data_IF_629160803554
#
_entry.id   IF_629160803554
#
_cell.length_a   1.000
_cell.length_b   1.000
_cell.length_c   1.000
_cell.angle_alpha   90.00
_cell.angle_beta   90.00
_cell.angle_gamma   90.00
#
_symmetry.space_group_name_H-M   'P 1'
#
loop_
_entity.id
_entity.type
_entity.pdbx_description
1 polymer ?
#
# COMPACT_ATOMS: atom_id res chain seq x y z
N UNK A 1 6.85 -39.84 -3.44
CA UNK A 1 6.45 -39.74 -4.34
C UNK A 1 4.87 -39.78 -4.85
N UNK A 2 4.50 -39.33 -6.00
CA UNK A 2 2.89 -39.14 -6.17
C UNK A 2 2.79 -40.34 -7.79
N UNK A 3 1.76 -41.25 -7.71
CA UNK A 3 1.33 -41.88 -8.82
C UNK A 3 3.32 -42.62 -9.03
N UNK A 4 4.19 -43.15 -8.13
CA UNK A 4 5.00 -44.12 -8.75
C UNK A 4 6.39 -43.18 -9.18
N UNK A 5 5.15 -41.76 -9.51
CA UNK A 5 6.76 -41.06 -9.96
C UNK A 5 7.61 -40.35 -9.07
N UNK A 6 9.18 -39.55 -8.89
CA UNK A 6 9.57 -38.78 -7.63
C UNK A 6 9.24 -37.17 -8.01
N UNK A 7 8.45 -37.03 -7.26
CA UNK A 7 7.84 -35.67 -7.58
C UNK A 7 9.04 -34.25 -7.89
N UNK A 8 10.62 -34.61 -7.82
CA UNK A 8 11.93 -34.12 -8.02
C UNK A 8 12.26 -34.28 -9.09
N UNK A 9 11.76 -35.37 -9.97
CA UNK A 9 11.95 -35.78 -11.15
C UNK A 9 13.62 -36.87 -11.33
N UNK A 10 13.63 -36.99 -10.27
CA UNK A 10 14.45 -38.43 -10.29
C UNK A 10 14.28 -39.65 -10.71
N UNK A 11 14.69 -40.34 -11.40
CA UNK A 11 16.11 -40.61 -11.71
C UNK A 11 16.00 -39.62 -13.09
N UNK A 12 17.25 -38.41 -12.73
CA UNK A 12 17.96 -37.56 -13.84
C UNK A 12 18.57 -38.09 -15.49
N UNK A 13 18.19 -37.66 -16.24
CA UNK A 13 19.23 -38.25 -17.61
C UNK A 13 20.32 -37.90 -16.98
N UNK A 14 21.09 -39.26 -18.01
CA UNK A 14 22.55 -38.69 -18.13
C UNK A 14 22.94 -37.90 -19.38
N UNK A 15 24.31 -36.79 -18.61
CA UNK A 15 24.87 -36.24 -19.08
C UNK A 15 26.06 -35.81 -19.23
N UNK A 16 26.27 -35.20 -20.87
CA UNK A 16 27.93 -35.24 -20.56
C UNK A 16 28.36 -34.39 -20.40
N UNK A 17 27.74 -33.10 -19.96
CA UNK A 17 28.33 -31.53 -19.31
C UNK A 17 26.99 -30.89 -18.96
N UNK A 18 27.35 -30.11 -18.62
CA UNK A 18 26.38 -29.22 -17.86
C UNK A 18 25.69 -28.32 -19.09
N UNK A 19 24.48 -28.16 -18.79
CA UNK A 19 23.69 -27.39 -20.07
C UNK A 19 23.09 -26.37 -19.35
N UNK A 20 22.41 -25.28 -20.11
CA UNK A 20 21.94 -24.30 -19.67
C UNK A 20 20.76 -24.62 -20.17
N UNK A 21 18.99 -24.55 -19.09
CA UNK A 21 17.75 -24.51 -19.31
C UNK A 21 17.19 -23.45 -18.89
N UNK A 22 16.13 -23.61 -20.05
CA UNK A 22 15.31 -21.90 -20.96
C UNK A 22 14.31 -22.03 -19.10
N UNK A 23 13.98 -22.98 -18.46
CA UNK A 23 13.57 -22.96 -16.98
C UNK A 23 14.13 -22.43 -15.84
N UNK A 24 15.75 -22.20 -16.49
CA UNK A 24 16.44 -21.53 -14.68
C UNK A 24 17.18 -22.38 -14.21
N UNK A 25 17.27 -23.61 -14.23
CA UNK A 25 18.01 -24.59 -13.21
C UNK A 25 19.17 -25.43 -14.16
N UNK A 26 20.22 -25.36 -14.34
CA UNK A 26 21.35 -25.59 -15.04
C UNK A 26 20.87 -27.93 -15.10
N UNK A 27 21.02 -28.05 -16.21
CA UNK A 27 21.04 -29.49 -16.09
C UNK A 27 22.20 -30.12 -16.18
N UNK A 28 22.19 -30.49 -14.73
CA UNK A 28 24.00 -30.81 -14.53
C UNK A 28 24.78 -32.06 -15.62
N UNK A 29 25.52 -32.39 -15.58
CA UNK A 29 26.68 -33.55 -16.19
C UNK A 29 26.26 -34.26 -15.01
N UNK A 30 26.11 -35.58 -15.89
CA UNK A 30 25.81 -36.83 -14.80
C UNK A 30 26.44 -37.90 -15.93
N UNK A 31 27.41 -38.31 -15.61
CA UNK A 31 28.03 -40.03 -16.19
C UNK A 31 27.56 -40.51 -15.79
N UNK A 32 27.59 -41.46 -17.34
CA UNK A 32 26.96 -43.06 -17.02
C UNK A 32 28.33 -43.88 -15.95
N UNK A 33 27.87 -44.09 -15.34
CA UNK A 33 28.96 -45.03 -13.86
C UNK A 33 28.23 -46.09 -13.30
N UNK A 34 29.24 -46.96 -13.10
CA UNK A 34 28.96 -47.95 -12.24
C UNK A 34 27.91 -48.00 -11.58
N UNK A 35 26.68 -48.52 -10.76
CA UNK A 35 25.71 -48.00 -9.80
C UNK A 35 25.80 -49.42 -9.26
N UNK A 36 25.76 -48.51 -7.86
CA UNK A 36 26.06 -49.34 -6.21
C UNK A 36 24.42 -49.68 -5.85
N UNK A 37 24.66 -50.66 -5.42
CA UNK A 37 23.37 -51.38 -4.73
C UNK A 37 23.88 -50.72 -3.58
N UNK A 38 22.20 -50.20 -3.13
CA UNK A 38 22.17 -49.51 -1.07
C UNK A 38 20.99 -50.07 -1.16
N UNK A 39 20.67 -50.94 -0.29
CA UNK A 39 19.25 -51.95 0.11
C UNK A 39 19.01 -52.48 -0.65
N UNK A 40 17.72 -52.42 -1.38
CA UNK A 40 16.79 -52.75 -2.96
C UNK A 40 17.25 -52.50 -3.90
N UNK A 41 17.61 -51.03 -4.16
CA UNK A 41 17.77 -50.63 -4.82
C UNK A 41 18.93 -50.00 -5.18
N UNK A 42 19.44 -50.57 -6.95
CA UNK A 42 20.38 -49.76 -7.53
C UNK A 42 20.69 -48.54 -8.22
N UNK A 43 20.97 -47.96 -7.63
CA UNK A 43 21.51 -46.44 -7.58
C UNK A 43 22.81 -46.72 -8.65
N UNK A 44 22.08 -45.46 -9.39
CA UNK A 44 23.87 -44.56 -10.43
C UNK A 44 23.65 -42.95 -9.89
N UNK A 45 24.75 -42.59 -11.10
CA UNK A 45 24.81 -40.92 -10.89
C UNK A 45 23.11 -40.57 -10.70
N UNK A 46 22.25 -40.78 -11.57
CA UNK A 46 20.65 -40.22 -11.74
C UNK A 46 20.01 -39.95 -10.71
N UNK A 47 20.42 -40.92 -9.38
CA UNK A 47 19.88 -40.60 -8.29
C UNK A 47 20.63 -39.19 -7.20
N UNK A 48 21.55 -38.80 -7.31
CA UNK A 48 22.54 -38.22 -6.99
C UNK A 48 21.90 -36.51 -6.66
N UNK A 49 21.49 -36.12 -5.48
CA UNK A 49 21.23 -34.80 -5.45
C UNK A 49 22.12 -33.87 -5.84
N UNK A 50 22.56 -32.37 -6.31
CA UNK A 50 23.70 -31.90 -6.30
C UNK A 50 23.68 -31.43 -4.76
N UNK A 51 24.83 -31.39 -4.27
CA UNK A 51 25.45 -31.13 -3.15
C UNK A 51 26.94 -30.35 -3.03
N UNK A 52 27.34 -30.00 -1.82
CA UNK A 52 28.26 -29.19 -1.43
C UNK A 52 29.34 -30.23 -0.37
N UNK A 53 30.38 -31.03 -0.52
CA UNK A 53 30.94 -31.17 0.30
C UNK A 53 31.61 -30.85 1.54
N UNK A 54 32.00 -29.48 1.25
CA UNK A 54 32.42 -28.55 2.41
C UNK A 54 31.00 -28.46 3.45
N UNK A 55 30.44 -27.92 2.93
CA UNK A 55 28.93 -27.22 3.52
C UNK A 55 28.03 -28.51 4.15
N UNK A 56 28.07 -29.82 3.23
CA UNK A 56 27.44 -31.20 3.95
C UNK A 56 28.20 -31.78 5.29
N UNK A 57 29.94 -31.39 5.47
CA UNK A 57 30.85 -31.98 6.61
C UNK A 57 30.58 -30.73 7.47
N UNK A 58 30.82 -29.49 7.05
CA UNK A 58 30.89 -28.62 8.32
C UNK A 58 30.21 -28.32 8.91
N UNK A 59 29.08 -28.63 8.31
CA UNK A 59 27.13 -28.77 9.15
C UNK A 59 26.58 -29.84 9.90
N UNK A 60 27.11 -31.11 9.02
CA UNK A 60 26.95 -32.41 9.27
C UNK A 60 25.62 -32.34 9.32
N UNK A 61 24.98 -32.17 8.17
CA UNK A 61 23.47 -32.03 7.64
C UNK A 61 24.02 -32.00 5.77
N UNK A 62 23.07 -33.13 5.02
CA UNK A 62 22.26 -33.20 3.66
C UNK A 62 21.88 -31.64 3.22
N UNK A 63 23.77 -30.99 2.88
CA UNK A 63 22.68 -29.87 1.97
C UNK A 63 22.65 -29.97 0.57
N UNK A 64 21.50 -29.53 0.28
CA UNK A 64 21.19 -29.89 -1.55
C UNK A 64 21.84 -28.44 -2.07
N UNK A 65 22.72 -28.20 -3.33
CA UNK A 65 23.40 -27.25 -3.44
C UNK A 65 22.91 -26.79 -4.84
N UNK A 66 22.22 -25.62 -5.48
CA UNK A 66 21.59 -25.83 -6.42
C UNK A 66 22.34 -24.37 -7.52
N UNK A 67 22.75 -24.58 -8.01
CA UNK A 67 23.24 -23.05 -8.92
C UNK A 67 22.48 -22.51 -9.90
N UNK A 68 21.84 -21.47 -9.97
CA UNK A 68 20.92 -20.50 -10.93
C UNK A 68 21.48 -19.93 -11.29
N UNK A 69 21.70 -19.42 -13.08
CA UNK A 69 22.14 -19.24 -13.69
C UNK A 69 21.68 -18.07 -14.59
N UNK A 70 20.09 -18.22 -14.57
CA UNK A 70 19.38 -17.52 -14.95
C UNK A 70 18.33 -16.08 -14.80
N UNK A 71 18.25 -15.24 -15.72
CA UNK A 71 17.78 -14.38 -14.87
C UNK A 71 16.69 -13.84 -14.46
N UNK A 72 15.56 -15.61 -13.90
CA UNK A 72 14.54 -16.05 -12.92
C UNK A 72 15.32 -15.95 -11.77
N UNK A 73 17.01 -15.89 -11.21
CA UNK A 73 17.82 -15.54 -10.01
C UNK A 73 17.69 -14.95 -9.39
N UNK A 74 17.28 -13.70 -10.21
CA UNK A 74 16.61 -12.00 -9.67
C UNK A 74 15.66 -12.01 -9.05
N UNK A 75 14.47 -13.11 -10.19
CA UNK A 75 13.14 -13.04 -9.61
C UNK A 75 12.61 -13.82 -8.10
N UNK A 76 13.75 -14.91 -8.01
CA UNK A 76 13.50 -15.93 -7.24
C UNK A 76 14.57 -14.93 -5.64
N UNK A 77 15.67 -14.14 -6.03
CA UNK A 77 16.14 -13.52 -4.74
C UNK A 77 15.05 -12.44 -4.29
N UNK A 78 14.42 -11.72 -5.17
CA UNK A 78 13.55 -10.73 -4.63
C UNK A 78 12.28 -11.24 -4.55
N UNK A 79 11.74 -12.30 -4.86
CA UNK A 79 10.51 -13.61 -4.55
C UNK A 79 10.55 -13.53 -2.98
N UNK A 80 12.26 -14.22 -2.66
CA UNK A 80 12.33 -14.49 -0.98
C UNK A 80 12.16 -13.51 -0.03
N UNK A 81 13.23 -12.40 -0.48
CA UNK A 81 13.94 -11.00 0.33
C UNK A 81 12.29 -10.42 0.38
N UNK A 82 11.40 -10.40 -0.55
CA UNK A 82 9.94 -9.71 -0.43
C UNK A 82 9.17 -10.28 -0.18
N UNK A 83 9.52 -12.15 -0.24
CA UNK A 83 7.92 -12.65 0.26
C UNK A 83 8.07 -11.93 1.98
N UNK A 84 6.53 -11.20 1.84
CA UNK A 84 6.23 -10.78 3.02
C UNK A 84 5.89 -11.32 4.32
N UNK A 85 5.64 -11.10 5.41
CA UNK A 85 5.52 -11.89 6.11
C UNK A 85 4.22 -12.72 6.34
N UNK A 86 4.70 -13.99 6.43
CA UNK A 86 3.55 -15.02 6.38
C UNK A 86 2.18 -14.43 7.15
N UNK A 87 1.35 -14.51 7.15
CA UNK A 87 0.09 -14.06 8.24
C UNK A 87 -0.40 -16.04 8.03
N UNK A 88 -0.73 -16.12 9.61
CA UNK A 88 -1.91 -17.47 9.79
C UNK A 88 -2.68 -16.94 10.44
N UNK A 89 -3.92 -17.20 9.88
CA UNK A 89 -5.16 -17.12 10.84
C UNK A 89 -5.20 -18.70 11.24
N UNK A 90 -5.83 -18.72 12.59
CA UNK A 90 -5.87 -20.33 13.16
C UNK A 90 -7.55 -19.73 13.62
N UNK A 91 -8.28 -20.58 13.21
CA UNK A 91 -9.61 -20.85 13.43
C UNK A 91 -10.02 -22.12 15.15
N UNK A 92 -10.01 -21.42 16.17
CA UNK A 92 -10.29 -22.28 16.74
C UNK A 92 -11.81 -22.82 16.98
N UNK A 93 -12.16 -24.43 16.21
CA UNK A 93 -13.15 -24.92 16.45
C UNK A 93 -14.02 -25.61 17.89
N UNK A 94 -14.87 -24.81 18.61
CA UNK A 94 -15.31 -24.89 19.80
C UNK A 94 -16.67 -26.19 19.61
N UNK A 95 -16.45 -27.11 19.40
CA UNK A 95 -17.39 -27.91 18.73
C UNK A 95 -19.00 -28.35 20.56
N UNK A 96 -18.86 -27.02 21.03
CA UNK A 96 -20.47 -27.22 22.03
C UNK A 96 -20.65 -26.07 22.68
N UNK A 97 -20.56 -25.01 21.88
CA UNK A 97 -21.23 -23.91 22.39
C UNK A 97 -21.89 -23.47 21.57
N UNK A 98 -23.44 -22.98 21.71
CA UNK A 98 -24.51 -22.38 20.06
C UNK A 98 -24.36 -20.90 20.26
N UNK A 99 -23.59 -20.38 21.27
CA UNK A 99 -22.48 -19.28 21.48
C UNK A 99 -21.51 -18.73 21.05
N UNK A 100 -21.56 -18.76 19.60
CA UNK A 100 -19.91 -18.73 19.23
C UNK A 100 -20.02 -17.32 19.01
N UNK A 101 -19.07 -16.68 19.36
CA UNK A 101 -18.30 -15.40 19.24
C UNK A 101 -17.67 -15.32 17.86
N UNK A 102 -18.00 -15.05 16.93
CA UNK A 102 -17.05 -15.24 15.27
C UNK A 102 -16.02 -14.77 15.46
N UNK A 103 -15.92 -13.38 16.23
CA UNK A 103 -14.18 -12.36 16.28
C UNK A 103 -13.27 -13.23 17.25
N UNK A 104 -14.09 -13.78 18.33
CA UNK A 104 -12.95 -14.33 19.42
C UNK A 104 -12.90 -15.85 18.84
N UNK A 105 -13.11 -16.57 17.61
CA UNK A 105 -12.97 -17.68 17.07
C UNK A 105 -11.91 -17.66 15.78
N UNK A 106 -11.23 -16.62 15.54
CA UNK A 106 -10.20 -16.20 14.54
C UNK A 106 -9.02 -16.01 15.76
N UNK A 107 -7.26 -16.73 15.42
CA UNK A 107 -6.62 -15.35 15.94
C UNK A 107 -5.45 -15.25 14.59
N UNK A 108 -5.36 -13.80 14.06
CA UNK A 108 -4.57 -14.02 13.23
C UNK A 108 -3.13 -13.43 14.20
N UNK A 109 -2.25 -14.52 13.63
CA UNK A 109 -0.84 -14.46 14.12
C UNK A 109 0.24 -14.21 12.79
N UNK A 110 1.41 -12.97 13.12
CA UNK A 110 2.56 -13.24 12.24
C UNK A 110 3.36 -14.17 12.86
N UNK A 111 4.08 -14.81 11.21
CA UNK A 111 4.64 -15.88 11.79
C UNK A 111 6.18 -15.30 11.57
N UNK A 112 7.34 -15.33 12.32
CA UNK A 112 8.41 -15.30 12.32
C UNK A 112 9.05 -15.90 12.00
N UNK A 113 9.76 -15.88 10.95
CA UNK A 113 11.15 -17.07 10.28
C UNK A 113 12.16 -17.15 11.42
N UNK A 114 12.88 -18.11 11.92
CA UNK A 114 14.06 -18.75 12.76
C UNK A 114 15.10 -17.62 12.35
N UNK A 115 15.66 -17.02 11.31
CA UNK A 115 16.46 -15.63 11.39
C UNK A 115 15.77 -14.31 11.98
N UNK A 116 14.98 -14.18 12.03
CA UNK A 116 14.09 -12.71 12.24
C UNK A 116 13.92 -13.15 13.52
N UNK A 117 13.40 -13.88 14.11
CA UNK A 117 13.27 -14.95 15.64
C UNK A 117 14.90 -14.44 16.46
N UNK A 118 15.96 -14.68 15.80
CA UNK A 118 16.99 -14.85 16.09
C UNK A 118 17.43 -13.44 16.34
N UNK A 119 17.36 -12.65 15.37
CA UNK A 119 17.77 -10.95 15.62
C UNK A 119 16.90 -10.44 16.61
N UNK A 120 15.72 -10.63 16.53
CA UNK A 120 15.01 -10.25 17.63
C UNK A 120 14.96 -10.60 19.07
N UNK A 121 15.57 -11.85 19.25
CA UNK A 121 16.11 -12.15 20.61
C UNK A 121 17.49 -11.79 21.19
N UNK A 122 18.11 -11.20 20.26
CA UNK A 122 19.45 -10.51 20.65
C UNK A 122 19.49 -9.01 20.66
N UNK A 123 17.93 -8.76 20.57
CA UNK A 123 17.84 -6.90 20.24
C UNK A 123 18.37 -6.33 18.84
N UNK A 124 18.82 -6.83 17.77
CA UNK A 124 19.12 -5.80 16.67
C UNK A 124 18.26 -5.76 16.22
N UNK A 125 18.44 -4.51 15.57
CA UNK A 125 17.95 -3.23 14.95
C UNK A 125 17.52 -4.50 13.63
N UNK A 126 16.07 -4.69 13.47
CA UNK A 126 15.50 -5.08 12.09
C UNK A 126 15.29 -4.05 10.97
N UNK A 127 15.26 -3.14 11.33
CA UNK A 127 15.35 -2.08 10.21
C UNK A 127 16.15 -0.95 10.84
N UNK A 128 17.09 -0.39 9.72
CA UNK A 128 17.38 1.06 10.03
C UNK A 128 16.62 2.14 8.91
N UNK A 129 15.61 3.12 9.97
CA UNK A 129 15.24 4.20 9.23
C UNK A 129 16.24 5.17 9.39
N UNK A 130 16.27 5.84 7.85
CA UNK A 130 16.91 6.94 7.40
C UNK A 130 15.99 8.29 7.59
N UNK A 131 14.91 8.07 8.08
CA UNK A 131 14.08 9.14 8.44
C UNK A 131 12.64 8.73 9.54
N UNK A 132 12.65 9.96 10.39
CA UNK A 132 11.28 10.33 10.85
C UNK A 132 10.07 10.02 10.26
N UNK A 133 9.39 9.45 10.61
CA UNK A 133 7.57 9.52 9.67
C UNK A 133 6.91 10.01 10.99
N UNK A 134 6.56 11.19 10.33
CA UNK A 134 5.35 11.83 11.41
C UNK A 134 4.17 11.76 10.66
N UNK A 135 2.94 10.73 11.19
CA UNK A 135 1.49 10.62 10.65
C UNK A 135 0.70 12.17 11.16
N UNK A 136 0.25 12.16 9.88
CA UNK A 136 -0.79 13.87 9.67
C UNK A 136 -1.92 13.40 9.75
N UNK A 137 -2.85 14.20 10.43
CA UNK A 137 -4.01 13.95 10.60
C UNK A 137 -4.72 14.08 9.47
N UNK A 138 -5.85 13.64 8.51
CA UNK A 138 -6.61 13.80 8.10
C UNK A 138 -8.26 13.50 8.17
N UNK A 139 -8.91 14.49 8.11
CA UNK A 139 -10.18 14.56 8.46
C UNK A 139 -11.20 15.86 8.23
N UNK A 140 -12.55 15.20 8.28
CA UNK A 140 -13.74 16.21 8.08
C UNK A 140 -13.62 16.88 9.33
N UNK A 141 -14.25 18.79 8.86
CA UNK A 141 -15.22 18.76 10.55
C UNK A 141 -15.51 18.26 11.06
N UNK A 142 -15.33 18.04 12.48
CA UNK A 142 -16.15 16.91 13.78
C UNK A 142 -15.86 15.61 13.50
N UNK A 143 -15.38 14.91 12.16
CA UNK A 143 -14.96 13.46 12.11
C UNK A 143 -13.72 12.96 12.21
N UNK A 144 -12.86 13.27 13.48
CA UNK A 144 -11.54 13.10 13.79
C UNK A 144 -11.83 11.34 14.53
N UNK A 145 -10.54 10.76 14.39
CA UNK A 145 -10.33 9.51 14.68
C UNK A 145 -10.60 9.75 16.03
N UNK A 146 -11.38 9.01 16.92
CA UNK A 146 -10.55 9.03 18.48
C UNK A 146 -10.82 7.34 18.88
N UNK A 147 -10.00 7.24 19.69
CA UNK A 147 -9.66 5.83 20.56
C UNK A 147 -10.43 5.92 21.84
N UNK A 148 -10.87 4.91 21.86
CA UNK A 148 -11.97 4.79 23.65
C UNK A 148 -11.96 3.30 23.83
N UNK A 149 -11.99 3.18 24.96
CA UNK A 149 -12.34 1.79 26.00
C UNK A 149 -14.02 1.46 25.85
N UNK A 150 -14.40 0.26 26.06
CA UNK A 150 -15.93 0.04 26.12
C UNK A 150 -15.96 0.72 27.15
N UNK A 151 -17.30 1.50 27.00
CA UNK A 151 -18.41 2.11 27.88
C UNK A 151 -17.52 3.37 28.34
N UNK A 152 -16.74 4.08 28.10
CA UNK A 152 -16.12 5.48 27.97
C UNK A 152 -16.15 6.07 26.62
N UNK A 153 -17.07 5.95 26.05
CA UNK A 153 -17.34 6.81 24.19
C UNK A 153 -17.68 8.10 24.55
N UNK A 154 -18.55 8.73 25.91
CA UNK A 154 -19.29 9.76 26.08
C UNK A 154 -17.53 10.92 26.40
N UNK A 155 -16.89 10.41 27.26
CA UNK A 155 -15.69 10.57 27.73
C UNK A 155 -14.36 11.30 26.61
N UNK A 156 -14.53 10.14 25.85
CA UNK A 156 -13.71 10.26 24.47
C UNK A 156 -13.78 11.13 23.34
N UNK A 157 -15.23 11.43 23.45
CA UNK A 157 -15.99 12.59 23.04
C UNK A 157 -15.50 13.80 23.36
N UNK A 158 -15.53 13.99 24.85
CA UNK A 158 -15.34 15.16 24.99
C UNK A 158 -14.06 15.50 25.13
N UNK A 159 -13.17 14.60 25.34
CA UNK A 159 -11.35 14.83 25.44
C UNK A 159 -11.01 15.25 24.08
N UNK A 160 -12.18 14.43 22.83
CA UNK A 160 -11.35 14.96 21.56
C UNK A 160 -11.70 16.56 20.80
N UNK A 161 -13.23 16.57 21.78
CA UNK A 161 -13.73 18.07 21.41
C UNK A 161 -12.36 19.03 22.06
N UNK A 162 -12.02 18.98 22.84
CA UNK A 162 -11.03 19.62 23.53
C UNK A 162 -9.16 19.39 22.93
N UNK A 163 -8.99 18.43 22.23
CA UNK A 163 -7.87 18.26 21.96
C UNK A 163 -7.95 18.44 20.31
N UNK A 164 -6.32 19.09 19.77
CA UNK A 164 -6.19 19.29 18.43
C UNK A 164 -5.15 18.40 17.92
N UNK A 165 -5.78 18.28 16.79
CA UNK A 165 -5.48 17.59 15.80
C UNK A 165 -4.24 17.80 15.37
N UNK A 166 -3.30 17.26 14.51
CA UNK A 166 -2.27 17.56 13.69
C UNK A 166 -2.72 18.71 12.54
N UNK A 167 -4.02 18.35 12.04
CA UNK A 167 -4.33 19.24 11.04
C UNK A 167 -4.88 20.66 11.72
N UNK A 168 -5.73 20.51 12.87
CA UNK A 168 -6.51 21.70 13.25
C UNK A 168 -5.14 22.48 14.35
N UNK A 169 -4.04 22.13 15.03
CA UNK A 169 -3.09 22.90 15.15
C UNK A 169 -2.27 23.11 14.10
N UNK A 170 -2.50 23.08 12.76
CA UNK A 170 -1.69 23.61 11.85
C UNK A 170 -2.17 24.67 11.06
N UNK A 171 -3.59 24.70 11.77
CA UNK A 171 -4.46 25.64 10.91
C UNK A 171 -4.14 27.07 12.37
N UNK A 172 -4.43 26.28 13.29
CA UNK A 172 -4.07 27.62 14.91
C UNK A 172 -2.19 28.38 14.31
N UNK A 173 -1.61 27.09 14.20
CA UNK A 173 0.06 27.96 13.77
C UNK A 173 -0.25 28.61 12.55
N UNK A 174 -0.72 28.40 11.39
CA UNK A 174 -0.73 29.30 10.46
C UNK A 174 -1.54 30.91 10.57
N UNK A 175 -2.41 30.66 11.59
CA UNK A 175 -2.97 31.83 12.55
C UNK A 175 -1.78 32.71 13.17
N UNK A 176 -0.96 32.09 14.09
CA UNK A 176 0.12 32.78 14.95
C UNK A 176 1.46 32.98 14.23
N UNK A 177 2.08 32.30 13.11
CA UNK A 177 3.64 32.22 12.41
C UNK A 177 2.92 32.82 11.03
N UNK A 178 3.67 33.56 10.84
CA UNK A 178 3.61 33.88 9.39
C UNK A 178 4.43 33.57 8.92
N UNK A 179 5.68 32.95 8.78
CA UNK A 179 6.66 31.83 8.60
C UNK A 179 6.00 30.52 8.19
N UNK A 180 5.26 29.97 8.72
CA UNK A 180 4.58 28.57 8.47
C UNK A 180 3.29 28.64 7.40
N UNK A 181 3.39 29.63 6.81
CA UNK A 181 2.42 30.06 5.63
C UNK A 181 3.44 29.82 3.97
N UNK A 182 5.32 29.80 4.74
CA UNK A 182 5.96 28.85 3.25
C UNK A 182 5.67 27.44 3.12
N UNK A 183 5.12 26.83 4.14
CA UNK A 183 5.28 25.29 4.34
C UNK A 183 4.01 24.80 3.69
N UNK A 184 3.89 23.62 3.05
CA UNK A 184 2.52 22.80 2.65
C UNK A 184 2.37 21.78 3.91
N UNK A 185 1.73 21.48 4.29
CA UNK A 185 0.92 20.65 5.23
C UNK A 185 1.70 19.48 5.36
N UNK A 186 2.38 18.47 4.64
CA UNK A 186 3.32 17.50 4.38
C UNK A 186 4.53 17.75 4.76
N UNK A 187 5.18 19.01 4.50
CA UNK A 187 6.13 19.54 4.68
C UNK A 187 6.34 20.08 6.38
N UNK A 188 5.40 20.75 6.84
CA UNK A 188 5.66 21.34 8.01
C UNK A 188 6.34 20.27 9.35
N UNK A 189 5.96 18.91 9.24
CA UNK A 189 7.56 18.27 10.05
C UNK A 189 8.61 18.94 9.94
N UNK A 190 9.55 18.99 8.46
CA UNK A 190 10.47 19.28 8.66
C UNK A 190 10.68 20.51 9.76
N UNK A 191 9.95 21.33 9.54
CA UNK A 191 10.79 22.89 9.91
C UNK A 191 9.83 23.25 11.46
N UNK A 192 8.72 22.23 11.60
CA UNK A 192 8.24 22.04 13.33
C UNK A 192 8.19 21.02 13.51
N UNK A 193 8.11 20.64 14.92
CA UNK A 193 7.81 19.58 15.91
C UNK A 193 6.62 19.71 16.63
N UNK A 194 5.28 18.44 16.51
CA UNK A 194 4.01 18.93 17.06
C UNK A 194 4.22 18.57 18.87
N UNK A 195 3.96 19.16 19.63
CA UNK A 195 4.09 19.06 21.14
C UNK A 195 3.00 18.13 21.34
N UNK A 196 2.78 16.94 21.34
CA UNK A 196 2.11 16.04 22.02
C UNK A 196 1.00 16.38 23.36
N UNK A 197 1.70 17.18 24.24
CA UNK A 197 0.85 17.24 25.99
C UNK A 197 0.60 18.75 25.50
N UNK A 198 1.50 19.56 24.62
CA UNK A 198 0.40 20.95 24.45
C UNK A 198 -0.23 20.88 23.18
N UNK A 199 -0.17 19.90 22.27
CA UNK A 199 -1.18 19.68 21.32
C UNK A 199 -1.08 20.98 20.40
N UNK A 200 0.33 21.22 20.08
CA UNK A 200 0.94 22.38 19.41
C UNK A 200 1.84 21.98 18.68
N UNK A 201 2.05 23.30 17.55
CA UNK A 201 3.32 22.74 16.34
C UNK A 201 4.31 23.98 17.06
N UNK A 202 5.78 23.43 17.15
CA UNK A 202 6.67 24.35 17.97
C UNK A 202 7.63 24.46 16.65
N UNK A 203 8.09 25.28 16.42
CA UNK A 203 9.81 25.62 15.68
C UNK A 203 10.71 24.58 15.75
N UNK A 204 11.43 23.62 14.93
CA UNK A 204 12.12 22.80 15.45
C UNK A 204 13.53 23.35 15.21
N UNK A 205 14.31 23.12 16.19
CA UNK A 205 15.57 23.61 16.85
C UNK A 205 16.74 22.95 15.63
N UNK A 206 16.52 21.40 15.63
CA UNK A 206 17.57 20.41 14.43
C UNK A 206 17.20 18.76 13.87
N UNK A 207 17.54 18.53 12.92
CA UNK A 207 17.21 17.61 12.68
C UNK A 207 16.01 17.59 11.64
N UNK A 208 15.40 18.10 10.82
CA UNK A 208 14.50 18.51 10.22
C UNK A 208 14.38 17.82 8.89
N UNK A 209 15.47 17.58 7.93
CA UNK A 209 16.08 16.59 6.55
C UNK A 209 15.67 15.43 6.77
N UNK A 210 15.34 14.86 8.16
CA UNK A 210 15.62 13.16 8.83
C UNK A 210 14.21 13.19 8.91
N UNK A 211 12.57 13.87 8.49
CA UNK A 211 11.61 14.02 9.19
C UNK A 211 11.05 13.98 8.05
N UNK A 212 9.91 13.09 7.61
CA UNK A 212 9.08 12.86 6.55
C UNK A 212 7.90 12.87 6.95
N UNK A 213 6.69 13.95 6.71
CA UNK A 213 5.34 14.27 7.27
C UNK A 213 4.62 13.48 6.24
N UNK A 214 3.92 12.47 6.83
CA UNK A 214 3.23 11.29 6.00
C UNK A 214 1.31 11.37 6.26
N UNK A 215 0.51 11.92 5.18
CA UNK A 215 -0.93 11.70 5.23
C UNK A 215 -1.43 10.43 4.87
N UNK A 216 -2.00 9.70 5.72
CA UNK A 216 -2.87 8.59 5.28
C UNK A 216 -3.60 8.65 4.04
N UNK A 217 -3.50 7.27 3.11
CA UNK A 217 -3.87 7.46 1.75
C UNK A 217 -5.81 7.19 2.03
N UNK A 218 -6.38 8.20 1.63
CA UNK A 218 -7.85 8.44 1.49
C UNK A 218 -8.43 7.54 0.23
N UNK A 219 -9.38 6.70 0.29
CA UNK A 219 -10.01 5.86 -0.82
C UNK A 219 -11.12 7.46 -1.22
N UNK A 220 -10.70 7.08 -2.97
CA UNK A 220 -11.40 8.13 -3.28
C UNK A 220 -13.36 8.31 -3.21
N UNK A 221 -13.51 6.89 -2.57
CA UNK A 221 -15.07 6.94 -2.22
C UNK A 221 -15.40 7.42 -0.92
N UNK A 222 -14.76 7.88 -0.18
CA UNK A 222 -14.63 8.80 0.88
C UNK A 222 -14.12 10.11 -0.03
N UNK A 223 -15.33 10.86 -0.57
CA UNK A 223 -14.53 12.28 -1.74
C UNK A 223 -14.10 13.15 -1.27
N UNK A 224 -15.26 13.97 -0.25
CA UNK A 224 -15.07 14.95 0.51
C UNK A 224 -13.34 14.81 1.16
N UNK A 225 -13.31 14.04 2.19
CA UNK A 225 -11.54 13.30 2.43
C UNK A 225 -10.89 13.42 1.93
N UNK A 226 -10.99 12.96 0.35
CA UNK A 226 -10.11 12.56 -0.94
C UNK A 226 -9.62 14.04 -1.27
N UNK A 227 -10.75 14.47 -1.29
CA UNK A 227 -10.52 16.27 -1.89
C UNK A 227 -9.76 16.96 -1.06
N UNK A 228 -10.40 16.80 0.27
CA UNK A 228 -9.48 17.68 1.57
C UNK A 228 -8.05 17.14 1.47
N UNK A 229 -7.81 15.82 1.59
CA UNK A 229 -6.29 15.75 1.42
C UNK A 229 -5.89 16.30 -0.21
N UNK A 230 -6.58 16.60 -1.18
CA UNK A 230 -5.78 17.36 -2.28
C UNK A 230 -5.17 18.64 -2.19
N UNK A 231 -6.03 19.37 -1.89
CA UNK A 231 -6.31 20.22 -1.25
C UNK A 231 -4.61 20.94 -0.33
N UNK A 232 -4.75 19.87 0.32
CA UNK A 232 -3.48 20.41 1.76
C UNK A 232 -2.29 19.95 0.85
N UNK A 233 -2.14 19.08 -0.33
CA UNK A 233 -0.57 19.16 -0.86
C UNK A 233 -0.43 20.28 -1.47
N UNK A 234 -1.31 21.29 -1.84
CA UNK A 234 -1.55 22.46 -2.60
C UNK A 234 -1.38 23.66 -2.14
N UNK A 235 -1.92 23.85 -1.40
CA UNK A 235 -2.61 24.98 -0.65
C UNK A 235 -1.80 25.44 0.89
N UNK A 236 -1.16 26.70 0.75
CA UNK A 236 -0.13 26.90 1.85
C UNK A 236 -1.05 27.79 2.76
N UNK A 237 -0.54 27.91 3.79
CA UNK A 237 -0.85 28.84 4.55
C UNK A 237 -2.24 28.96 5.54
N UNK A 238 -3.03 27.63 5.24
CA UNK A 238 -4.54 27.38 5.01
C UNK A 238 -5.08 27.63 6.93
N UNK A 239 -6.08 28.70 7.38
CA UNK A 239 -6.04 28.73 8.43
C UNK A 239 -7.37 28.26 9.02
N UNK A 240 -7.98 27.33 7.66
CA UNK A 240 -9.25 26.93 8.49
C UNK A 240 -9.39 25.68 7.62
N UNK A 241 -10.89 25.25 8.12
CA UNK A 241 -11.53 23.91 7.13
C UNK A 241 -12.40 25.21 5.88
N UNK A 242 -12.47 26.36 5.86
CA UNK A 242 -13.56 27.23 5.40
C UNK A 242 -11.89 27.92 4.56
N UNK A 243 -11.29 28.09 4.57
CA UNK A 243 -9.70 28.39 3.81
C UNK A 243 -9.68 27.54 2.64
N UNK A 244 -9.24 26.14 3.33
CA UNK A 244 -9.20 25.14 2.77
C UNK A 244 -10.45 24.95 1.17
N UNK A 245 -11.55 25.68 1.76
CA UNK A 245 -12.92 25.51 0.38
C UNK A 245 -12.45 26.70 -0.35
N UNK A 246 -11.59 27.52 -0.33
CA UNK A 246 -11.63 28.86 -0.93
C UNK A 246 -11.33 28.96 -2.16
N UNK A 247 -11.56 28.70 -3.72
CA UNK A 247 -10.80 29.05 -4.33
C UNK A 247 -11.12 30.40 -5.52
N UNK A 248 -10.04 31.00 -5.47
CA UNK A 248 -10.69 32.25 -6.10
C UNK A 248 -11.51 33.34 -5.41
N UNK A 249 -10.75 33.30 -3.70
CA UNK A 249 -11.68 34.30 -3.09
C UNK A 249 -13.34 33.94 -2.88
N UNK A 250 -13.73 32.66 -3.53
CA UNK A 250 -14.93 32.18 -3.37
C UNK A 250 -14.87 30.99 -2.39
N UNK A 251 -15.85 31.12 -1.21
CA UNK A 251 -15.39 29.81 -0.60
C UNK A 251 -16.91 29.19 -1.03
N UNK A 252 -16.32 27.27 -1.37
CA UNK A 252 -16.57 26.84 -2.05
C UNK A 252 -17.80 25.92 -0.76
N UNK A 253 -18.68 25.11 -0.97
CA UNK A 253 -19.26 24.12 0.17
C UNK A 253 -18.86 23.43 0.39
N UNK A 254 -18.26 22.44 -0.74
CA UNK A 254 -17.42 21.48 -0.54
C UNK A 254 -16.00 21.21 -1.06
N UNK A 255 -15.17 20.63 -0.57
CA UNK A 255 -14.07 20.33 -1.22
C UNK A 255 -13.68 19.93 -2.61
N UNK A 256 -14.52 19.31 -3.27
CA UNK A 256 -14.70 18.72 -4.61
C UNK A 256 -14.62 20.15 -5.58
N UNK A 257 -15.37 21.15 -4.58
CA UNK A 257 -15.80 22.32 -5.89
C UNK A 257 -14.81 23.33 -5.55
N UNK A 258 -14.32 22.87 -4.40
CA UNK A 258 -12.47 23.83 -4.01
C UNK A 258 -11.50 23.66 -5.46
N UNK A 259 -11.32 22.14 -5.65
CA UNK A 259 -10.44 21.57 -5.99
C UNK A 259 -10.55 21.66 -7.72
N UNK A 260 -12.13 21.65 -8.17
CA UNK A 260 -12.86 21.73 -9.28
C UNK A 260 -12.09 23.46 -9.73
N UNK A 261 -12.00 24.30 -9.22
CA UNK A 261 -11.97 26.10 -9.03
C UNK A 261 -10.51 25.95 -8.90
N UNK A 262 -9.78 25.41 -8.36
CA UNK A 262 -8.38 25.49 -8.55
C UNK A 262 -7.68 24.79 -9.31
N UNK A 263 -8.51 23.81 -10.35
CA UNK A 263 -8.00 23.30 -11.58
C UNK A 263 -7.25 21.87 -11.30
N UNK A 264 -7.34 21.69 -9.90
CA UNK A 264 -6.84 20.14 -9.69
C UNK A 264 -7.72 19.03 -10.07
N UNK A 265 -9.19 19.17 -10.69
CA UNK A 265 -9.43 17.95 -11.37
C UNK A 265 -10.06 18.13 -12.60
N UNK A 266 -9.46 17.69 -13.33
CA UNK A 266 -9.99 18.05 -14.84
C UNK A 266 -11.24 18.50 -15.36
N UNK A 267 -11.75 19.22 -15.61
CA UNK A 267 -13.32 19.52 -15.81
C UNK A 267 -13.90 18.91 -17.20
N UNK A 268 -15.12 18.48 -17.25
CA UNK A 268 -16.12 18.15 -17.69
C UNK A 268 -16.09 19.25 -18.95
N UNK A 269 -15.25 20.70 -19.08
CA UNK A 269 -15.48 21.52 -20.04
C UNK A 269 -15.83 21.08 -21.21
N UNK A 270 -14.51 20.05 -21.85
CA UNK A 270 -14.05 19.11 -23.15
C UNK A 270 -15.54 18.56 -23.39
N UNK A 271 -15.87 18.00 -22.42
CA UNK A 271 -17.47 17.19 -23.20
C UNK A 271 -18.71 18.19 -23.52
N UNK A 272 -18.62 19.28 -22.25
CA UNK A 272 -19.77 20.42 -22.94
C UNK A 272 -19.30 20.88 -24.19
N UNK A 273 -18.05 21.33 -24.64
CA UNK A 273 -17.75 21.57 -25.35
C UNK A 273 -17.50 20.75 -26.95
N UNK A 274 -17.46 19.52 -26.74
CA UNK A 274 -17.59 17.98 -27.64
C UNK A 274 -19.28 18.51 -27.86
N UNK A 275 -20.18 18.11 -27.11
CA UNK A 275 -21.50 18.15 -27.31
C UNK A 275 -22.19 19.64 -27.78
N UNK A 276 -21.52 20.63 -27.43
CA UNK A 276 -21.96 21.76 -28.01
C UNK A 276 -21.89 21.80 -29.29
N UNK A 277 -20.83 21.25 -29.97
CA UNK A 277 -20.60 21.20 -31.19
C UNK A 277 -21.06 20.18 -32.28
N UNK A 278 -21.48 19.12 -31.62
CA UNK A 278 -22.06 18.21 -32.04
C UNK A 278 -23.76 18.18 -32.48
N UNK A 279 -23.97 18.95 -31.35
CA UNK A 279 -25.67 19.38 -31.68
C UNK A 279 -25.89 20.11 -32.96
N UNK A 280 -24.84 21.16 -33.43
CA UNK A 280 -25.40 22.11 -34.52
C UNK A 280 -25.00 21.24 -35.53
N UNK A 281 -24.21 19.61 -35.36
CA UNK A 281 -23.91 19.00 -36.95
C UNK A 281 -24.40 17.66 -36.89
N UNK A 282 -24.74 17.10 -35.87
CA UNK A 282 -25.13 15.18 -36.26
C UNK A 282 -26.34 15.20 -36.19
N UNK A 283 -27.19 14.13 -36.32
CA UNK A 283 -28.71 13.97 -36.05
C UNK A 283 -28.79 13.31 -34.59
N UNK A 284 -30.16 13.25 -34.33
CA UNK A 284 -30.22 13.01 -32.60
C UNK A 284 -29.77 11.73 -32.47
N UNK A 285 -30.06 10.94 -33.45
CA UNK A 285 -29.30 9.32 -33.10
C UNK A 285 -27.78 9.35 -32.81
N UNK A 286 -27.07 10.22 -33.00
CA UNK A 286 -25.52 10.18 -33.19
C UNK A 286 -25.52 11.12 -32.05
N UNK A 287 -26.16 11.82 -31.69
CA UNK A 287 -25.94 12.68 -30.70
C UNK A 287 -25.89 11.71 -29.16
N UNK A 288 -27.24 11.37 -29.30
CA UNK A 288 -27.41 10.22 -28.06
C UNK A 288 -26.23 9.01 -28.12
N UNK A 289 -25.92 8.19 -29.45
CA UNK A 289 -24.77 7.60 -29.42
C UNK A 289 -23.67 8.20 -28.52
N UNK A 290 -23.28 9.30 -28.75
CA UNK A 290 -21.97 10.43 -28.64
C UNK A 290 -21.62 10.61 -27.33
N UNK A 291 -23.07 10.88 -26.54
CA UNK A 291 -23.65 10.96 -25.14
C UNK A 291 -23.47 10.11 -24.22
N UNK A 292 -23.55 8.54 -24.76
CA UNK A 292 -23.88 7.61 -24.00
C UNK A 292 -22.19 7.01 -24.17
N UNK A 293 -21.41 7.32 -25.06
CA UNK A 293 -19.94 7.20 -25.31
C UNK A 293 -19.73 7.40 -24.08
N UNK A 294 -19.75 8.97 -23.88
CA UNK A 294 -19.33 9.98 -22.92
C UNK A 294 -19.37 9.41 -21.10
N UNK A 295 -20.56 9.18 -21.33
CA UNK A 295 -21.13 8.31 -19.90
C UNK A 295 -20.12 7.27 -19.81
N UNK A 296 -20.12 6.07 -20.65
CA UNK A 296 -20.27 5.06 -20.36
C UNK A 296 -18.33 4.63 -20.48
N UNK A 297 -17.52 5.35 -21.32
CA UNK A 297 -16.27 5.36 -21.29
C UNK A 297 -15.50 6.51 -20.72
N UNK A 298 -16.04 7.44 -20.50
CA UNK A 298 -14.64 8.45 -20.36
C UNK A 298 -15.24 8.66 -18.79
N UNK A 299 -13.82 9.70 -18.19
CA UNK A 299 -13.93 10.30 -17.00
C UNK A 299 -14.89 10.97 -16.57
N UNK A 300 -16.21 11.42 -16.72
CA UNK A 300 -17.09 12.45 -16.10
C UNK A 300 -17.30 12.82 -15.11
N UNK A 301 -16.86 13.69 -14.90
CA UNK A 301 -16.77 14.64 -13.25
C UNK A 301 -18.37 14.72 -12.98
N UNK A 302 -19.03 14.83 -13.54
CA UNK A 302 -20.86 15.12 -12.65
C UNK A 302 -21.76 14.65 -14.22
N UNK A 303 -22.26 13.17 -14.20
CA UNK A 303 -22.74 12.78 -15.24
C UNK A 303 -24.41 13.74 -15.04
N UNK A 304 -24.79 13.78 -13.63
CA UNK A 304 -26.20 14.45 -13.55
C UNK A 304 -26.49 15.94 -14.09
N UNK A 305 -25.49 17.28 -13.95
CA UNK A 305 -25.23 18.39 -14.70
C UNK A 305 -25.01 17.73 -16.37
N UNK A 306 -24.19 17.21 -16.51
CA UNK A 306 -24.01 16.81 -17.91
C UNK A 306 -25.40 16.69 -18.43
N UNK A 307 -26.54 15.15 -18.04
CA UNK A 307 -27.64 15.23 -18.20
C UNK A 307 -28.49 16.01 -18.38
N UNK A 308 -29.07 16.69 -17.02
CA UNK A 308 -29.46 17.92 -17.09
C UNK A 308 -29.52 19.27 -18.20
N UNK A 309 -27.96 19.54 -18.61
CA UNK A 309 -27.68 20.16 -19.64
C UNK A 309 -28.34 19.98 -21.17
N UNK A 310 -28.25 18.75 -21.30
CA UNK A 310 -28.24 18.34 -22.43
C UNK A 310 -29.41 17.40 -23.18
N UNK A 311 -30.41 17.30 -22.07
CA UNK A 311 -31.53 16.53 -21.88
C UNK A 311 -32.42 16.82 -23.37
N UNK A 312 -32.83 18.28 -23.46
CA UNK A 312 -33.58 18.76 -24.30
C UNK A 312 -32.89 18.39 -25.77
N UNK A 313 -31.75 18.65 -25.58
CA UNK A 313 -31.32 18.22 -27.07
C UNK A 313 -31.21 16.96 -27.63
N UNK A 314 -30.88 15.96 -27.10
CA UNK A 314 -30.50 14.36 -26.80
C UNK A 314 -31.88 13.58 -27.61
#
# INVERSE_FOLDING_TARGET
MREGVCTKQYPKEFREKIEENINGYPMYQRKCTESIRVGRHDLDNRWVIPYNPWLSKKFNAPINAEVYVSIKSVKYLYKYVYKGHDAASIRFENENTLDQDEVLSFLDGRSVSVPEAMWRLNEFNLLEKSHTVVRLAVHLPDQQAIVYQDGQEEEAVARAAARQTTLTAWFELNTNDQDSHNYLYRDVPHYYTFNKSAMKWQKRQRGGEQVIGRMPVVNIQDSERYYLRLLRLRKLGAISFDDLKTGDRIVCNTFQKACKIQGLLEGDQHWYDTLNEAIQTRAPFQLRLLFATICGFREVNDIPELWFRYKDAL
#
